data_IF_033943624228
#
_entry.id   IF_033943624228
#
_cell.length_a   1.000
_cell.length_b   1.000
_cell.length_c   1.000
_cell.angle_alpha   90.00
_cell.angle_beta   90.00
_cell.angle_gamma   90.00
#
_symmetry.space_group_name_H-M   'P 1'
#
loop_
_entity.id
_entity.type
_entity.pdbx_description
1 polymer ?
#
# COMPACT_ATOMS: atom_id res chain seq x y z
N UNK A 1 46.56 -12.34 17.25
CA UNK A 1 45.67 -11.79 16.14
C UNK A 1 44.74 -12.30 16.31
N UNK A 2 43.49 -11.92 17.26
CA UNK A 2 42.09 -12.47 16.90
C UNK A 2 41.44 -11.49 15.70
N UNK A 3 41.14 -12.07 15.05
CA UNK A 3 40.20 -11.09 13.64
C UNK A 3 39.12 -11.70 14.17
N UNK A 4 37.97 -10.52 14.47
CA UNK A 4 36.75 -10.36 14.88
C UNK A 4 36.37 -9.87 13.67
N UNK A 5 35.62 -10.90 12.82
CA UNK A 5 34.66 -10.49 11.55
C UNK A 5 32.99 -10.05 12.77
N UNK A 6 32.92 -9.05 12.39
CA UNK A 6 32.03 -8.82 12.83
C UNK A 6 31.14 -8.66 11.44
N UNK A 7 30.78 -9.48 11.00
CA UNK A 7 28.87 -9.50 9.97
C UNK A 7 28.08 -8.87 10.65
N UNK A 8 28.09 -7.46 10.50
CA UNK A 8 26.66 -6.65 11.00
C UNK A 8 25.96 -6.75 9.56
N UNK A 9 25.50 -8.14 9.66
CA UNK A 9 24.34 -8.29 8.12
C UNK A 9 23.23 -7.27 7.99
N UNK A 10 23.10 -6.06 8.81
CA UNK A 10 22.07 -5.16 9.27
C UNK A 10 21.42 -4.24 8.39
N UNK A 11 22.46 -4.43 6.89
CA UNK A 11 22.18 -3.78 5.33
C UNK A 11 21.43 -3.64 4.78
N UNK A 12 20.43 -4.19 4.53
CA UNK A 12 19.09 -4.32 3.78
C UNK A 12 18.26 -3.42 3.49
N UNK A 13 18.19 -2.46 4.64
CA UNK A 13 17.24 -1.20 5.21
C UNK A 13 18.02 -0.17 5.42
N UNK A 14 19.36 -0.42 4.55
CA UNK A 14 20.09 1.15 4.99
C UNK A 14 19.84 2.38 4.15
N UNK A 15 19.74 3.45 4.13
CA UNK A 15 19.61 5.04 3.69
C UNK A 15 20.49 4.57 3.14
N UNK A 16 20.00 5.14 1.24
CA UNK A 16 21.13 5.45 0.45
C UNK A 16 21.21 6.29 -0.50
N UNK A 17 22.00 7.63 0.03
CA UNK A 17 21.63 8.68 -1.11
C UNK A 17 21.69 8.59 -2.16
N UNK A 18 22.25 7.96 -2.88
CA UNK A 18 21.63 8.15 -4.36
C UNK A 18 20.17 7.77 -5.07
N UNK A 19 19.43 7.48 -3.90
CA UNK A 19 18.34 7.36 -4.07
C UNK A 19 16.83 8.53 -3.70
N UNK A 20 16.34 9.12 -4.24
CA UNK A 20 15.36 10.06 -3.87
C UNK A 20 14.67 9.53 -2.22
N UNK A 21 13.85 10.50 -1.57
CA UNK A 21 13.70 9.84 -0.20
C UNK A 21 12.27 9.54 -0.53
N UNK A 22 11.39 10.15 -1.49
CA UNK A 22 10.17 9.40 -1.85
C UNK A 22 10.12 9.05 -3.50
N UNK A 23 9.53 8.18 -3.79
CA UNK A 23 8.83 7.88 -5.05
C UNK A 23 7.79 7.03 -4.88
N UNK A 24 6.80 7.08 -5.83
CA UNK A 24 5.30 6.85 -6.04
C UNK A 24 5.02 5.82 -7.03
N UNK A 25 4.56 5.06 -7.07
CA UNK A 25 4.23 4.33 -8.50
C UNK A 25 2.77 3.33 -8.31
N UNK A 26 2.72 2.71 -9.43
CA UNK A 26 1.27 1.67 -9.59
C UNK A 26 1.96 0.39 -9.27
N UNK A 27 1.38 0.04 -8.62
CA UNK A 27 2.24 -0.98 -7.93
C UNK A 27 2.00 -2.48 -9.01
N UNK A 28 3.08 -3.24 -9.01
CA UNK A 28 3.37 -3.72 -10.21
C UNK A 28 2.15 -5.30 -9.69
N UNK A 29 2.13 -6.26 -10.86
CA UNK A 29 1.46 -7.20 -10.31
C UNK A 29 2.73 -8.14 -9.33
N UNK A 30 4.00 -8.19 -9.41
CA UNK A 30 4.89 -8.59 -8.72
C UNK A 30 4.96 -8.04 -7.87
N UNK A 31 5.20 -6.56 -6.94
CA UNK A 31 4.97 -6.06 -5.83
C UNK A 31 3.72 -6.67 -5.49
N UNK A 32 3.07 -7.55 -5.75
CA UNK A 32 1.74 -7.69 -4.71
C UNK A 32 1.96 -9.07 -4.96
N UNK A 33 2.07 -10.09 -5.72
CA UNK A 33 2.30 -11.65 -5.90
C UNK A 33 3.35 -11.90 -4.67
N UNK A 34 4.24 -10.68 -3.70
CA UNK A 34 5.08 -12.05 -2.39
C UNK A 34 4.18 -11.87 -1.57
N UNK A 35 2.80 -11.25 -1.54
CA UNK A 35 1.77 -11.50 -0.21
C UNK A 35 1.05 -12.17 -0.30
N UNK A 36 0.84 -13.27 -1.20
CA UNK A 36 0.32 -14.67 -1.58
C UNK A 36 -0.03 -14.63 -2.69
N UNK A 37 -0.70 -15.89 -3.35
CA UNK A 37 -1.01 -16.38 -4.48
C UNK A 37 -2.24 -16.02 -5.11
N UNK A 38 -3.28 -15.81 -3.95
CA UNK A 38 -4.90 -15.82 -4.63
C UNK A 38 -5.40 -14.65 -3.24
N UNK A 39 -6.90 -14.35 -3.27
CA UNK A 39 -7.42 -13.19 -2.60
C UNK A 39 -7.90 -13.68 -1.18
N UNK A 40 -7.73 -14.97 -1.13
CA UNK A 40 -8.21 -15.36 -0.16
C UNK A 40 -7.13 -15.02 1.54
N UNK A 41 -5.68 -14.76 0.69
CA UNK A 41 -4.19 -14.75 1.96
C UNK A 41 -3.68 -13.42 1.34
N UNK A 42 -3.87 -13.41 -0.14
CA UNK A 42 -3.50 -11.49 -0.67
C UNK A 42 -4.27 -10.50 -0.31
N UNK A 43 -4.14 -9.34 0.68
CA UNK A 43 -5.40 -8.26 0.76
C UNK A 43 -5.13 -7.37 -0.59
N UNK A 44 -4.54 -7.40 -1.54
CA UNK A 44 -4.32 -6.51 -2.82
C UNK A 44 -4.87 -7.08 -4.17
N UNK A 45 -5.19 -7.91 -3.85
CA UNK A 45 -5.81 -8.66 -4.83
C UNK A 45 -7.66 -9.03 -4.80
N UNK A 46 -7.89 -8.50 -6.15
CA UNK A 46 -9.80 -8.40 -6.19
C UNK A 46 -10.15 -9.66 -5.60
N UNK A 47 -11.47 -9.61 -5.01
CA UNK A 47 -12.05 -11.37 -4.38
C UNK A 47 -12.66 -11.62 -5.96
N UNK A 48 -12.64 -12.41 -6.59
CA UNK A 48 -13.31 -13.60 -7.64
C UNK A 48 -14.39 -13.88 -7.24
N UNK A 49 -15.88 -13.54 -8.01
CA UNK A 49 -16.66 -14.33 -7.53
C UNK A 49 -17.36 -15.28 -9.53
N UNK A 50 -17.71 -16.15 -9.32
CA UNK A 50 -18.19 -17.40 -11.02
C UNK A 50 -19.06 -16.06 -11.47
N UNK A 51 -20.32 -15.86 -9.76
CA UNK A 51 -21.78 -15.52 -10.70
C UNK A 51 -21.95 -13.74 -10.95
N UNK A 52 -21.26 -13.05 -9.90
CA UNK A 52 -21.43 -11.48 -9.78
C UNK A 52 -20.30 -10.68 -10.79
N UNK A 53 -19.26 -11.21 -11.81
CA UNK A 53 -17.94 -10.83 -12.19
C UNK A 53 -17.52 -9.82 -11.03
N UNK A 54 -16.60 -8.84 -11.20
CA UNK A 54 -16.01 -7.94 -10.82
C UNK A 54 -16.54 -7.09 -9.52
N UNK A 55 -16.82 -7.58 -8.12
CA UNK A 55 -17.13 -6.93 -7.10
C UNK A 55 -16.55 -5.32 -7.15
N UNK A 56 -15.33 -5.87 -7.19
CA UNK A 56 -14.39 -4.45 -6.35
C UNK A 56 -13.41 -4.44 -7.67
N UNK A 57 -12.89 -2.93 -8.00
CA UNK A 57 -12.12 -2.98 -8.78
C UNK A 57 -10.52 -2.27 -7.67
N UNK A 58 -9.32 -2.69 -7.38
CA UNK A 58 -8.48 -2.51 -6.72
C UNK A 58 -7.70 -1.75 -7.77
N UNK A 59 -6.73 -0.63 -7.11
CA UNK A 59 -5.72 0.41 -7.47
C UNK A 59 -4.95 0.45 -6.58
N UNK A 60 -3.46 -0.10 -6.46
CA UNK A 60 -2.77 0.28 -5.57
C UNK A 60 -1.54 1.27 -5.82
N UNK A 61 -1.26 1.97 -4.99
CA UNK A 61 -0.05 2.63 -5.23
C UNK A 61 0.81 1.73 -4.30
N UNK A 62 2.21 2.07 -4.79
CA UNK A 62 3.39 1.87 -4.30
C UNK A 62 3.99 2.70 -3.81
N UNK A 63 4.72 3.21 -2.23
CA UNK A 63 5.15 4.15 -2.32
C UNK A 63 6.59 4.11 -1.60
N UNK A 64 7.87 4.16 -1.69
CA UNK A 64 9.19 3.61 -1.26
C UNK A 64 9.38 4.84 -0.48
N UNK A 65 9.90 4.53 0.66
CA UNK A 65 10.67 5.76 1.31
C UNK A 65 12.26 5.23 1.16
N UNK A 66 13.13 6.31 1.25
CA UNK A 66 14.61 5.71 1.63
C UNK A 66 15.13 7.27 2.62
N UNK A 67 15.31 7.11 3.85
CA UNK A 67 14.79 8.03 4.93
C UNK A 67 16.28 8.17 5.43
N UNK A 68 17.09 9.75 5.29
CA UNK A 68 18.41 9.46 6.53
C UNK A 68 18.13 9.04 7.99
N UNK A 69 17.24 9.37 8.32
CA UNK A 69 16.46 10.00 9.83
C UNK A 69 14.89 9.24 9.60
N UNK A 70 14.62 9.12 11.58
CA UNK A 70 13.04 8.83 11.89
C UNK A 70 12.36 10.11 11.15
N UNK A 71 11.29 10.32 9.99
CA UNK A 71 10.71 11.57 9.41
C UNK A 71 9.24 11.52 9.73
N UNK A 72 8.53 11.97 9.79
CA UNK A 72 6.86 12.01 9.67
C UNK A 72 6.70 12.38 8.72
N UNK A 73 5.32 11.43 7.97
CA UNK A 73 4.80 11.44 7.16
C UNK A 73 3.63 11.73 6.92
N UNK A 74 2.88 12.85 6.09
CA UNK A 74 1.74 13.12 5.74
C UNK A 74 1.60 12.38 4.10
N UNK A 75 -0.22 11.71 4.58
CA UNK A 75 -0.22 11.26 2.83
C UNK A 75 -1.47 12.18 2.88
N UNK A 76 -2.05 12.81 1.46
CA UNK A 76 -2.85 13.19 0.90
C UNK A 76 -3.35 12.21 -0.06
N UNK A 77 -4.83 11.02 -0.23
CA UNK A 77 -4.60 10.30 -1.46
C UNK A 77 -6.37 10.42 -1.63
N UNK A 78 -6.56 10.58 -3.25
CA UNK A 78 -7.98 11.12 -3.66
C UNK A 78 -8.11 9.65 -4.66
N UNK A 79 -9.54 9.62 -5.17
CA UNK A 79 -9.54 9.22 -6.44
C UNK A 79 -11.29 9.90 -7.04
N UNK A 80 -11.54 11.10 -7.78
CA UNK A 80 -12.08 11.77 -7.90
C UNK A 80 -12.96 11.81 -9.34
N UNK A 81 -14.11 11.53 -9.95
CA UNK A 81 -14.20 11.43 -11.00
C UNK A 81 -14.17 13.21 -11.85
N UNK A 82 -14.65 13.38 -12.98
CA UNK A 82 -14.57 14.77 -14.06
C UNK A 82 -14.97 15.47 -13.01
N UNK A 83 -16.32 15.18 -12.79
CA UNK A 83 -17.45 16.23 -11.60
C UNK A 83 -16.49 16.62 -10.37
N UNK A 84 -15.65 15.77 -9.48
CA UNK A 84 -14.94 16.18 -8.26
C UNK A 84 -15.31 15.08 -7.65
N UNK A 85 -16.61 14.18 -8.06
CA UNK A 85 -17.11 12.99 -6.75
C UNK A 85 -15.92 11.83 -6.34
N UNK A 86 -15.71 11.21 -5.20
CA UNK A 86 -15.10 10.40 -4.63
C UNK A 86 -15.76 9.71 -5.28
N UNK A 87 -14.85 8.38 -5.92
CA UNK A 87 -15.22 7.19 -6.75
C UNK A 87 -14.51 6.24 -6.50
N UNK A 88 -13.92 6.16 -5.74
CA UNK A 88 -12.68 5.13 -4.30
C UNK A 88 -12.68 5.49 -3.07
N UNK A 89 -12.37 4.34 -2.28
CA UNK A 89 -12.21 4.53 -1.50
C UNK A 89 -10.54 4.33 -0.91
N UNK A 90 -10.13 5.19 0.24
CA UNK A 90 -8.45 5.16 0.38
C UNK A 90 -8.31 4.26 1.62
N UNK A 91 -7.46 3.36 1.88
CA UNK A 91 -7.29 2.44 3.11
C UNK A 91 -5.96 2.51 3.89
N UNK A 92 -5.81 2.66 4.87
CA UNK A 92 -5.13 2.48 5.91
C UNK A 92 -5.19 1.31 5.98
N UNK A 93 -3.91 0.56 7.24
CA UNK A 93 -4.05 -0.48 8.19
C UNK A 93 -5.68 -0.93 8.41
N UNK A 94 -6.11 -0.10 9.66
CA UNK A 94 -7.40 -0.60 9.82
C UNK A 94 -8.47 -0.84 9.33
N UNK A 95 -8.60 0.51 7.82
CA UNK A 95 -10.17 0.57 7.11
C UNK A 95 -9.61 -0.54 6.26
N UNK A 96 -8.21 -0.85 5.63
CA UNK A 96 -8.16 -2.49 4.56
C UNK A 96 -8.38 -3.66 5.70
N UNK A 97 -8.05 -3.93 6.81
CA UNK A 97 -8.59 -4.78 7.74
C UNK A 97 -10.38 -4.89 8.08
N UNK A 98 -11.05 -3.81 8.34
CA UNK A 98 -12.22 -3.64 8.59
C UNK A 98 -13.09 -4.08 6.99
N UNK A 99 -12.72 -3.81 6.08
CA UNK A 99 -13.36 -4.43 4.32
C UNK A 99 -13.16 -5.71 4.53
N UNK A 100 -11.70 -6.50 4.54
CA UNK A 100 -11.64 -7.31 4.21
C UNK A 100 -12.27 -8.17 5.45
N UNK A 101 -12.39 -7.53 6.77
CA UNK A 101 -13.62 -8.44 7.40
C UNK A 101 -14.69 -8.65 7.08
N UNK A 102 -15.67 -7.14 6.65
CA UNK A 102 -16.94 -7.08 5.66
C UNK A 102 -17.18 -8.32 5.00
N UNK A 103 -16.34 -8.76 4.01
CA UNK A 103 -16.33 -9.78 3.06
C UNK A 103 -15.76 -11.10 3.70
N UNK A 104 -15.77 -11.16 4.37
CA UNK A 104 -15.38 -12.73 5.20
C UNK A 104 -16.43 -13.31 5.55
N UNK A 105 -17.28 -14.23 4.56
CA UNK A 105 -18.12 -15.57 4.66
C UNK A 105 -17.90 -15.76 6.23
N UNK A 106 -18.27 -16.02 7.17
CA UNK A 106 -17.72 -16.38 9.10
C UNK A 106 -17.56 -17.94 8.34
N UNK A 107 -16.90 -18.93 7.41
CA UNK A 107 -16.60 -20.11 7.73
C UNK A 107 -15.05 -21.05 7.02
N UNK A 108 -14.03 -19.70 6.63
CA UNK A 108 -12.52 -19.77 6.35
C UNK A 108 -12.18 -19.85 7.56
N UNK A 109 -10.72 -20.89 6.73
CA UNK A 109 -9.67 -20.90 7.31
C UNK A 109 -9.09 -19.95 8.18
N UNK A 110 -9.21 -19.65 9.45
CA UNK A 110 -8.16 -18.70 10.12
C UNK A 110 -6.83 -18.73 10.02
N UNK A 111 -5.94 -19.91 9.48
CA UNK A 111 -4.52 -19.32 9.02
C UNK A 111 -4.29 -18.53 7.49
N UNK A 112 -5.67 -18.74 6.72
CA UNK A 112 -5.34 -18.11 5.62
C UNK A 112 -5.52 -16.31 6.06
N UNK A 113 -6.57 -16.12 7.04
CA UNK A 113 -6.67 -14.94 7.43
C UNK A 113 -6.17 -14.47 7.88
N UNK A 114 -5.72 -14.99 8.76
CA UNK A 114 -4.48 -14.46 9.87
C UNK A 114 -3.03 -14.09 8.91
N UNK A 115 -2.84 -14.41 8.12
CA UNK A 115 -1.51 -14.16 7.04
C UNK A 115 -2.13 -13.08 5.97
N UNK A 116 -2.86 -12.94 5.87
CA UNK A 116 -3.60 -11.90 4.89
C UNK A 116 -3.68 -10.61 5.86
N UNK A 117 -4.16 -10.44 7.04
CA UNK A 117 -3.92 -9.53 8.33
C UNK A 117 -2.66 -9.02 8.43
N UNK A 118 -1.85 -9.77 9.07
CA UNK A 118 -0.22 -10.03 8.90
C UNK A 118 0.37 -9.30 7.74
N UNK A 119 -0.05 -9.27 6.27
CA UNK A 119 0.18 -8.78 5.27
C UNK A 119 -0.11 -7.26 5.22
N UNK A 120 -1.79 -7.21 5.92
CA UNK A 120 -1.84 -5.31 5.85
C UNK A 120 -1.03 -4.99 6.32
N UNK A 121 -0.52 -5.47 7.83
CA UNK A 121 0.15 -4.84 8.74
C UNK A 121 1.44 -4.24 8.39
N UNK A 122 2.04 -5.59 7.77
CA UNK A 122 3.18 -5.09 7.37
C UNK A 122 3.95 -4.24 5.88
N UNK A 123 2.95 -3.98 5.24
CA UNK A 123 2.81 -3.70 3.96
C UNK A 123 1.35 -2.27 3.59
N UNK A 124 1.03 -2.09 4.34
CA UNK A 124 -0.38 -0.95 4.45
C UNK A 124 0.22 0.13 4.98
N UNK A 125 -0.14 1.59 4.05
CA UNK A 125 0.44 2.41 5.40
C UNK A 125 -0.21 2.50 6.51
N UNK A 126 0.21 2.84 7.56
CA UNK A 126 -0.06 2.95 8.81
C UNK A 126 -1.49 3.54 9.17
N UNK A 127 -1.82 5.28 8.72
CA UNK A 127 -2.37 6.03 8.77
C UNK A 127 -2.19 7.07 8.03
N UNK A 128 -3.03 7.83 7.58
CA UNK A 128 -2.63 9.36 6.50
C UNK A 128 -1.46 10.36 6.96
N UNK A 129 -1.46 9.98 8.54
CA UNK A 129 -0.27 10.78 9.62
C UNK A 129 0.27 10.10 10.04
N UNK A 130 1.66 9.99 9.71
CA UNK A 130 2.45 8.35 10.63
C UNK A 130 3.97 9.21 10.51
N UNK A 131 4.87 8.67 11.30
CA UNK A 131 6.03 8.26 11.98
C UNK A 131 6.82 7.15 11.34
N UNK A 132 7.60 7.41 10.12
CA UNK A 132 8.16 6.61 9.41
C UNK A 132 10.15 6.12 10.33
N UNK A 133 10.42 4.96 10.11
CA UNK A 133 11.37 4.85 10.64
C UNK A 133 12.46 5.72 9.79
N UNK A 134 13.65 5.73 9.60
CA UNK A 134 15.36 5.95 9.22
C UNK A 134 15.14 4.27 8.25
N UNK A 135 16.01 4.87 7.10
CA UNK A 135 15.90 3.32 6.20
C UNK A 135 14.90 3.60 4.84
N UNK A 136 15.25 2.50 4.27
CA UNK A 136 14.28 1.96 3.13
C UNK A 136 13.24 1.00 3.08
N UNK A 137 12.12 1.52 3.17
CA UNK A 137 10.75 1.03 3.12
C UNK A 137 9.81 1.13 2.24
N UNK A 138 9.42 -0.28 1.90
CA UNK A 138 7.88 0.12 0.62
C UNK A 138 6.50 -0.07 1.53
N UNK A 139 5.76 0.88 1.20
CA UNK A 139 4.30 0.24 1.55
C UNK A 139 2.90 0.36 0.34
N UNK A 140 2.11 -0.03 1.02
CA UNK A 140 0.82 0.47 -0.09
C UNK A 140 0.18 1.22 0.07
N UNK A 141 -0.81 1.97 -0.96
CA UNK A 141 -1.87 2.48 -0.66
C UNK A 141 -3.06 2.02 -1.21
N UNK A 142 -3.85 1.48 -0.95
CA UNK A 142 -5.03 0.71 -1.81
C UNK A 142 -6.04 1.66 -2.33
N UNK A 143 -6.80 1.75 -2.90
CA UNK A 143 -7.62 2.52 -3.76
C UNK A 143 -8.82 1.36 -4.11
N UNK A 144 -9.68 1.08 -3.62
CA UNK A 144 -11.08 -0.08 -3.30
C UNK A 144 -12.15 0.94 -4.18
N UNK A 145 -12.97 0.94 -5.21
CA UNK A 145 -14.03 0.68 -5.64
C UNK A 145 -15.43 0.25 -5.06
N UNK A 146 -16.37 0.22 -4.46
CA UNK A 146 -17.29 -0.43 -4.46
C UNK A 146 -17.79 -1.53 -5.77
N UNK A 147 -17.55 -0.95 -7.08
CA UNK A 147 -17.91 -1.38 -8.09
C UNK A 147 -16.60 -1.22 -8.46
N UNK A 148 -16.74 -1.81 -10.19
CA UNK A 148 -15.41 -1.12 -11.25
C UNK A 148 -15.49 0.57 -11.05
N UNK A 149 -14.45 1.06 -10.91
CA UNK A 149 -14.03 2.43 -10.72
C UNK A 149 -14.25 3.43 -11.58
N UNK A 150 -15.68 3.52 -11.80
CA UNK A 150 -16.42 4.74 -12.62
C UNK A 150 -15.19 5.60 -13.99
N UNK A 151 -15.35 5.46 -14.99
CA UNK A 151 -14.41 6.19 -16.35
C UNK A 151 -14.93 7.47 -16.44
N UNK A 152 -14.26 8.43 -16.68
CA UNK A 152 -12.87 8.36 -16.51
C UNK A 152 -12.53 8.92 -14.99
N UNK A 153 -11.39 8.20 -14.10
CA UNK A 153 -11.77 8.76 -12.87
C UNK A 153 -10.11 9.25 -12.85
N UNK A 154 -9.36 10.36 -12.17
CA UNK A 154 -7.94 10.68 -11.71
C UNK A 154 -7.84 10.01 -10.25
N UNK A 155 -6.97 9.39 -10.13
CA UNK A 155 -6.27 9.14 -8.61
C UNK A 155 -5.03 9.54 -8.53
N UNK A 156 -4.69 10.42 -7.17
CA UNK A 156 -3.88 11.06 -7.25
C UNK A 156 -3.47 11.04 -5.31
N UNK A 157 -2.49 10.85 -5.31
CA UNK A 157 -1.37 10.97 -3.87
C UNK A 157 -0.30 12.12 -4.27
N UNK A 158 -0.25 12.11 -2.91
CA UNK A 158 0.90 13.07 -2.46
C UNK A 158 0.93 12.98 -1.17
N UNK A 159 2.88 12.56 -0.73
CA UNK A 159 3.21 12.55 0.11
C UNK A 159 4.47 13.56 0.91
N UNK A 160 4.19 14.10 2.32
CA UNK A 160 4.36 15.20 2.35
C UNK A 160 5.55 14.77 3.76
N UNK A 161 6.83 15.27 3.59
CA UNK A 161 8.26 14.67 4.54
C UNK A 161 8.08 16.23 5.72
N UNK A 162 8.06 16.21 6.96
CA UNK A 162 8.15 16.86 8.10
C UNK A 162 9.71 17.74 7.37
N UNK A 163 10.97 16.89 6.49
CA UNK A 163 11.51 17.96 6.00
C UNK A 163 11.08 18.71 4.89
N UNK A 164 10.28 19.03 4.56
CA UNK A 164 9.82 19.88 3.40
C UNK A 164 9.34 18.85 1.78
N UNK A 165 10.38 17.98 1.64
CA UNK A 165 9.95 16.60 0.67
C UNK A 165 8.99 16.31 0.41
N UNK A 166 8.62 16.36 -1.10
CA UNK A 166 7.01 16.19 -1.57
C UNK A 166 7.45 15.11 -2.70
N UNK A 167 6.92 13.67 -2.33
CA UNK A 167 6.35 13.35 -3.59
C UNK A 167 4.92 13.24 -4.42
N UNK A 168 4.78 13.26 -5.57
CA UNK A 168 3.29 12.82 -6.12
C UNK A 168 3.08 12.00 -7.26
N UNK A 169 1.76 11.13 -7.20
CA UNK A 169 1.72 10.57 -8.28
C UNK A 169 0.66 10.79 -8.51
N UNK A 170 0.23 10.58 -10.00
CA UNK A 170 -1.03 11.13 -10.38
C UNK A 170 -1.47 9.77 -11.95
N UNK A 171 -2.64 9.29 -11.78
CA UNK A 171 -2.93 8.61 -13.17
C UNK A 171 -4.63 8.75 -13.32
N UNK A 172 -4.77 8.63 -14.41
CA UNK A 172 -6.50 8.80 -14.78
C UNK A 172 -6.54 7.35 -15.31
N UNK A 173 -7.53 6.81 -15.10
CA UNK A 173 -8.35 5.75 -15.22
C UNK A 173 -9.16 5.93 -16.69
N UNK A 174 -8.50 5.76 -17.89
CA UNK A 174 -9.75 6.08 -19.26
C UNK A 174 -10.36 4.95 -19.25
#
# INVERSE_FOLDING_TARGET
MLVLVSSCATAKNSFDPSLPEVSLYKATESDIRQYGKNFSENPYMEPRTLVRGKLNEFFIVRVDFNLPADTMVAILATATSPSGEEVARVYDIQGLKDFWWALTITDNDSGLYDRKLTAIERSCIPSFDFKQRAGKRSLFIPFIGKNPIPRPATLSVQVVLDSGTTGQYSFTLE
#
